data_IF_392762256733
#
_entry.id   IF_392762256733
#
_cell.length_a   1.000
_cell.length_b   1.000
_cell.length_c   1.000
_cell.angle_alpha   90.00
_cell.angle_beta   90.00
_cell.angle_gamma   90.00
#
_symmetry.space_group_name_H-M   'P 1'
#
loop_
_entity.id
_entity.type
_entity.pdbx_description
1 polymer ?
#
# COMPACT_ATOMS: atom_id res chain seq x y z
N UNK A 1 3.11 4.89 -2.58
CA UNK A 1 3.72 4.32 -3.26
C UNK A 1 3.85 3.37 -1.76
N UNK A 2 3.67 3.66 -0.27
CA UNK A 2 4.77 2.83 0.27
C UNK A 2 3.73 1.51 1.01
N UNK A 3 2.65 1.25 0.31
CA UNK A 3 1.58 0.53 0.67
C UNK A 3 1.75 -0.60 -0.78
N UNK A 4 2.26 -0.90 -1.96
CA UNK A 4 2.33 -1.36 -3.12
C UNK A 4 2.74 -2.69 -2.54
N UNK A 5 3.92 -3.14 -1.94
CA UNK A 5 4.19 -4.11 -1.33
C UNK A 5 3.51 -4.97 0.07
N UNK A 6 2.71 -3.85 0.97
CA UNK A 6 2.86 -4.63 2.11
C UNK A 6 1.24 -5.19 1.08
N UNK A 7 0.69 -4.56 0.86
CA UNK A 7 -0.90 -4.71 0.66
C UNK A 7 -1.06 -6.24 0.31
N UNK A 8 0.07 -6.58 -0.71
CA UNK A 8 0.41 -8.43 -1.15
C UNK A 8 0.22 -9.09 0.07
N UNK A 9 0.80 -8.85 0.96
CA UNK A 9 0.91 -9.83 2.21
C UNK A 9 -0.16 -9.42 3.10
N UNK A 10 -0.71 -8.36 3.00
CA UNK A 10 -2.44 -8.53 3.28
C UNK A 10 -3.65 -9.35 2.50
N UNK A 11 -3.45 -9.17 1.83
CA UNK A 11 -4.56 -9.95 0.94
C UNK A 11 -4.36 -11.39 0.99
N UNK A 12 -3.08 -11.66 1.29
CA UNK A 12 -2.81 -13.17 1.68
C UNK A 12 -3.38 -13.36 3.13
N UNK A 13 -3.19 -12.18 4.11
CA UNK A 13 -3.86 -12.24 5.19
C UNK A 13 -5.10 -12.49 5.45
N UNK A 14 -5.69 -11.94 4.63
CA UNK A 14 -7.71 -11.65 4.60
C UNK A 14 -7.80 -12.79 3.88
N UNK A 15 -7.31 -12.97 3.14
CA UNK A 15 -7.71 -14.35 2.76
C UNK A 15 -7.89 -15.68 3.36
N UNK A 16 -7.55 -15.76 4.34
CA UNK A 16 -7.47 -16.34 5.13
C UNK A 16 -8.08 -16.17 7.05
N UNK A 17 -8.87 -15.05 7.04
CA UNK A 17 -10.15 -14.82 8.27
C UNK A 17 -11.11 -14.46 7.33
N UNK A 18 -11.98 -14.73 7.55
CA UNK A 18 -13.43 -14.36 7.30
C UNK A 18 -14.12 -13.62 6.79
N UNK A 19 -13.73 -12.31 5.96
CA UNK A 19 -13.84 -11.39 5.85
C UNK A 19 -14.99 -11.15 4.30
N UNK A 20 -16.16 -11.37 4.14
CA UNK A 20 -16.75 -11.32 3.31
C UNK A 20 -16.55 -10.25 1.78
N UNK A 21 -15.61 -10.21 1.24
CA UNK A 21 -14.57 -9.87 0.13
C UNK A 21 -13.62 -10.10 -0.31
N UNK A 22 -13.65 -10.48 -1.52
CA UNK A 22 -12.47 -10.51 -2.44
C UNK A 22 -11.09 -9.74 -2.12
N UNK A 23 -10.00 -10.60 -1.25
CA UNK A 23 -8.90 -9.90 -1.35
C UNK A 23 -8.21 -8.81 -2.02
N UNK A 24 -8.29 -9.85 -3.06
CA UNK A 24 -7.25 -8.67 -4.48
C UNK A 24 -7.77 -7.90 -4.67
N UNK A 25 -9.32 -7.31 -4.33
CA UNK A 25 -9.62 -5.95 -4.61
C UNK A 25 -8.78 -5.06 -3.77
N UNK A 26 -8.15 -5.00 -2.73
CA UNK A 26 -7.30 -3.96 -1.64
C UNK A 26 -5.78 -3.46 -2.59
N UNK A 27 -5.46 -4.59 -3.63
CA UNK A 27 -4.31 -3.92 -4.32
C UNK A 27 -4.76 -3.94 -5.95
N UNK A 28 -5.76 -4.22 -6.46
CA UNK A 28 -6.64 -3.78 -7.31
C UNK A 28 -6.94 -1.84 -6.77
N UNK A 29 -7.74 -1.43 -5.91
CA UNK A 29 -8.04 -0.46 -5.27
C UNK A 29 -6.76 0.68 -5.19
N UNK A 30 -5.90 0.33 -4.52
CA UNK A 30 -4.76 0.99 -4.57
C UNK A 30 -3.96 1.49 -5.56
N UNK A 31 -4.15 0.47 -6.76
CA UNK A 31 -3.18 0.65 -7.78
C UNK A 31 -4.52 2.15 -8.65
N UNK A 32 -5.73 1.65 -8.96
CA UNK A 32 -6.87 2.82 -9.36
C UNK A 32 -6.31 4.10 -8.91
N UNK A 33 -6.33 3.68 -7.61
CA UNK A 33 -5.91 5.05 -6.73
C UNK A 33 -4.75 5.84 -6.86
N UNK A 34 -3.65 5.08 -6.89
CA UNK A 34 -2.09 5.83 -7.34
C UNK A 34 -2.17 6.86 -8.82
N UNK A 35 -2.80 6.34 -9.62
CA UNK A 35 -3.14 6.15 -10.28
C UNK A 35 -4.31 7.50 -11.14
N UNK A 36 -5.09 7.41 -10.09
CA UNK A 36 -5.82 8.64 -9.86
C UNK A 36 -5.15 10.20 -9.50
N UNK A 37 -4.66 9.58 -8.31
CA UNK A 37 -3.78 10.67 -8.01
C UNK A 37 -2.69 11.35 -9.02
N UNK A 38 -1.53 10.41 -9.65
CA UNK A 38 -0.77 10.42 -10.40
C UNK A 38 -1.61 11.68 -11.81
N UNK A 39 -2.99 11.36 -12.24
CA UNK A 39 -3.60 12.35 -13.31
C UNK A 39 -4.05 13.29 -12.83
N UNK A 40 -3.93 13.56 -11.40
CA UNK A 40 -4.72 14.66 -10.81
C UNK A 40 -3.34 15.79 -10.54
N UNK A 41 -2.25 15.04 -10.24
CA UNK A 41 -0.94 16.12 -9.97
C UNK A 41 -1.14 16.54 -11.45
N UNK A 42 -0.60 15.13 -12.35
CA UNK A 42 -0.59 15.74 -13.89
C UNK A 42 -1.10 16.65 -14.14
N UNK A 43 -2.28 16.89 -14.12
CA UNK A 43 -3.15 17.97 -14.41
C UNK A 43 -3.06 19.38 -13.72
N UNK A 44 -2.66 19.68 -12.43
CA UNK A 44 -2.19 20.75 -11.25
C UNK A 44 -0.65 20.97 -11.79
N UNK A 45 -0.17 20.09 -12.39
CA UNK A 45 0.83 20.45 -12.83
C UNK A 45 1.73 21.18 -14.25
N UNK A 46 0.58 20.66 -15.50
CA UNK A 46 -0.02 21.11 -16.68
C UNK A 46 0.69 23.21 -16.55
N UNK A 47 1.27 23.06 -16.54
CA UNK A 47 1.64 24.94 -16.22
C UNK A 47 2.44 25.29 -15.48
N UNK A 48 3.03 24.32 -14.74
CA UNK A 48 3.87 24.94 -13.02
C UNK A 48 5.88 24.11 -13.79
N UNK A 49 6.91 25.03 -13.39
CA UNK A 49 8.20 23.76 -13.76
C UNK A 49 7.96 23.58 -12.85
N UNK A 50 8.73 21.89 -13.58
CA UNK A 50 8.98 20.94 -12.44
C UNK A 50 9.33 21.01 -11.01
N UNK A 51 8.94 20.29 -10.28
CA UNK A 51 8.94 20.01 -8.73
C UNK A 51 9.92 18.84 -8.96
N UNK A 52 11.11 19.06 -9.28
CA UNK A 52 11.87 17.43 -8.94
C UNK A 52 11.47 16.64 -8.16
N UNK A 53 11.02 15.52 -8.42
CA UNK A 53 10.12 14.92 -7.27
C UNK A 53 11.37 13.61 -6.58
N UNK A 54 12.28 14.87 -6.23
CA UNK A 54 13.39 14.04 -5.21
C UNK A 54 12.98 13.18 -4.37
N UNK A 55 11.43 12.58 -3.67
CA UNK A 55 10.74 12.16 -2.71
C UNK A 55 11.64 10.36 -2.86
N UNK A 56 12.50 9.75 -3.47
CA UNK A 56 12.79 8.42 -3.33
C UNK A 56 13.30 8.22 -1.68
N UNK A 57 11.94 8.62 -0.97
CA UNK A 57 12.30 8.67 0.73
C UNK A 57 12.69 6.96 0.98
N UNK A 58 13.97 6.53 1.46
CA UNK A 58 14.20 5.20 1.77
C UNK A 58 12.90 4.35 2.35
N UNK A 59 12.52 4.03 1.46
CA UNK A 59 11.53 2.53 2.37
C UNK A 59 11.72 2.14 3.51
N UNK A 60 11.10 2.53 5.09
CA UNK A 60 11.75 2.26 5.85
C UNK A 60 11.67 0.82 6.46
N UNK A 61 11.09 -0.18 5.34
CA UNK A 61 9.71 -0.91 6.32
C UNK A 61 9.68 -2.35 5.19
N UNK A 62 10.44 -2.07 4.05
CA UNK A 62 10.53 -3.66 2.93
C UNK A 62 11.46 -4.46 4.08
N UNK A 63 12.35 -4.38 5.06
CA UNK A 63 12.71 -5.86 5.45
C UNK A 63 11.76 -6.46 6.86
N UNK A 64 10.92 -5.52 6.82
CA UNK A 64 9.96 -6.13 8.37
C UNK A 64 8.44 -6.58 7.62
N UNK A 65 8.90 -6.70 6.20
CA UNK A 65 7.45 -7.26 5.81
C UNK A 65 8.10 -8.58 4.85
N UNK A 66 9.35 -8.66 4.63
CA UNK A 66 10.40 -9.79 4.33
C UNK A 66 10.40 -10.96 5.28
N UNK A 67 10.60 -10.62 6.70
CA UNK A 67 10.33 -11.36 7.44
C UNK A 67 9.14 -12.15 7.89
N UNK A 68 7.90 -11.96 7.12
CA UNK A 68 6.84 -11.88 7.34
C UNK A 68 5.97 -13.29 6.97
N UNK A 69 7.05 -14.33 6.93
CA UNK A 69 6.75 -15.57 6.45
C UNK A 69 6.43 -16.56 7.71
N UNK A 70 6.71 -15.74 8.79
CA UNK A 70 6.42 -16.42 10.09
C UNK A 70 5.13 -15.47 10.38
N UNK A 71 3.77 -16.30 10.33
CA UNK A 71 2.61 -16.16 9.88
C UNK A 71 1.93 -15.46 11.47
N UNK A 72 2.76 -14.32 11.84
CA UNK A 72 1.80 -14.45 13.65
C UNK A 72 1.07 -13.44 13.67
N UNK A 73 -0.33 -14.22 14.45
CA UNK A 73 -1.37 -13.54 14.55
C UNK A 73 -1.47 -11.72 14.66
N UNK A 74 -0.18 -11.74 15.56
CA UNK A 74 0.25 -10.36 15.89
C UNK A 74 0.49 -9.26 14.46
N UNK A 75 1.61 -10.13 13.31
CA UNK A 75 1.99 -9.20 12.72
C UNK A 75 0.84 -8.78 11.78
N UNK A 76 -0.13 -10.11 11.56
CA UNK A 76 -1.25 -9.71 10.38
C UNK A 76 -2.34 -8.64 11.39
N UNK A 77 -2.23 -7.98 12.29
CA UNK A 77 -3.05 -7.26 13.14
C UNK A 77 -2.24 -5.96 13.33
N UNK A 78 -0.88 -6.10 13.27
CA UNK A 78 -0.58 -4.80 13.19
C UNK A 78 -0.07 -4.17 11.67
N UNK A 79 -0.55 -4.91 10.78
CA UNK A 79 -0.20 -4.86 9.05
C UNK A 79 -1.79 -3.98 8.97
N UNK A 80 -2.88 -4.67 9.12
CA UNK A 80 -4.35 -4.15 9.48
C UNK A 80 -4.42 -2.80 10.10
N UNK A 81 -3.90 -2.75 11.32
CA UNK A 81 -4.14 -1.60 12.03
C UNK A 81 -3.20 -0.29 11.53
N UNK A 82 -2.07 -0.45 10.46
CA UNK A 82 -0.93 0.58 10.03
C UNK A 82 -2.25 0.76 8.94
N UNK A 83 -2.64 -0.29 8.19
CA UNK A 83 -3.49 -0.22 6.92
C UNK A 83 -4.50 1.15 7.41
N UNK A 84 -5.43 0.73 8.36
CA UNK A 84 -6.52 1.21 8.49
C UNK A 84 -5.71 3.02 9.10
N UNK A 85 -4.92 2.91 9.72
CA UNK A 85 -3.97 4.29 10.03
C UNK A 85 -3.62 5.21 8.94
N UNK A 86 -3.07 4.46 7.63
CA UNK A 86 -2.56 5.44 6.87
C UNK A 86 -3.94 5.85 5.67
N UNK A 87 -4.60 4.90 5.37
CA UNK A 87 -5.91 5.04 4.45
C UNK A 87 -7.19 6.14 5.54
#
# INVERSE_FOLDING_TARGET
ESWEFPSQTLCGTVSNSLTVGNPNQITEKLADLKMGISVLIQACLDGQPNMDDNDSLPLPFEESYLTMGDNSLRESFRLLACFKKDM
#
